data_IF_305711599363
#
_entry.id   IF_305711599363
#
_cell.length_a   1.000
_cell.length_b   1.000
_cell.length_c   1.000
_cell.angle_alpha   90.00
_cell.angle_beta   90.00
_cell.angle_gamma   90.00
#
_symmetry.space_group_name_H-M   'P 1'
#
loop_
_entity.id
_entity.type
_entity.pdbx_description
1 polymer ?
#
# COMPACT_ATOMS: atom_id res chain seq x y z
N UNK A 1 0.45 -15.08 10.50
CA UNK A 1 1.22 -13.93 11.47
C UNK A 1 2.00 -14.55 11.83
N UNK A 2 2.48 -15.95 12.13
CA UNK A 2 3.58 -16.49 12.28
C UNK A 2 4.63 -16.36 11.26
N UNK A 3 4.50 -16.70 10.31
CA UNK A 3 4.83 -15.71 8.76
C UNK A 3 5.92 -14.82 9.08
N UNK A 4 4.92 -14.14 9.04
CA UNK A 4 5.30 -12.32 9.33
C UNK A 4 6.46 -12.37 10.38
N UNK A 5 6.49 -13.18 11.69
CA UNK A 5 7.32 -12.98 12.71
C UNK A 5 8.28 -13.97 12.42
N UNK A 6 8.97 -14.51 12.08
CA UNK A 6 9.73 -15.14 11.53
C UNK A 6 10.06 -14.58 10.84
N UNK A 7 9.88 -13.80 9.24
CA UNK A 7 10.58 -13.04 8.77
C UNK A 7 11.31 -11.96 9.13
N UNK A 8 10.04 -11.15 10.05
CA UNK A 8 10.62 -10.11 10.65
C UNK A 8 12.01 -10.50 11.59
N UNK A 9 11.79 -11.39 11.95
CA UNK A 9 13.20 -11.88 12.85
C UNK A 9 14.31 -12.03 12.17
N UNK A 10 14.34 -12.34 11.02
CA UNK A 10 15.13 -12.62 9.86
C UNK A 10 15.62 -11.35 9.15
N UNK A 11 14.99 -10.78 9.05
CA UNK A 11 15.15 -9.00 8.80
C UNK A 11 14.49 -8.00 9.64
N UNK A 12 15.50 -7.87 10.12
CA UNK A 12 15.76 -6.73 11.10
C UNK A 12 15.71 -5.10 11.21
N UNK A 13 16.33 -4.71 9.84
CA UNK A 13 16.10 -3.65 9.12
C UNK A 13 14.72 -3.44 8.57
N UNK A 14 14.11 -4.56 8.26
CA UNK A 14 12.75 -4.16 6.97
C UNK A 14 11.53 -3.87 8.18
N UNK A 15 10.87 -3.11 7.48
CA UNK A 15 9.51 -2.57 8.17
C UNK A 15 8.26 -2.73 6.83
N UNK A 16 6.98 -3.51 7.97
CA UNK A 16 6.17 -3.79 7.28
C UNK A 16 5.21 -2.40 7.64
N UNK A 17 4.08 -2.48 6.99
CA UNK A 17 2.84 -1.34 6.59
C UNK A 17 1.88 -2.70 6.55
N UNK A 18 0.72 -3.06 7.58
CA UNK A 18 -0.27 -3.07 7.75
C UNK A 18 -1.60 -2.52 8.24
N UNK A 19 -2.22 -2.45 7.04
CA UNK A 19 -3.06 -1.46 7.19
C UNK A 19 -4.87 -2.17 6.90
N UNK A 20 -5.32 -2.28 8.52
CA UNK A 20 -6.66 -2.67 8.33
C UNK A 20 -7.82 -1.77 7.93
N UNK A 21 -8.89 -1.98 6.79
CA UNK A 21 -9.82 -1.40 6.59
C UNK A 21 -10.70 -1.74 6.01
N UNK A 22 -11.68 -1.16 5.71
CA UNK A 22 -12.82 -1.47 5.12
C UNK A 22 -13.66 -2.80 5.83
N UNK A 23 -13.65 -2.11 7.35
CA UNK A 23 -14.02 -3.90 7.79
C UNK A 23 -15.93 -3.78 7.43
N UNK A 24 -16.61 -4.93 7.38
CA UNK A 24 -17.62 -5.09 7.18
C UNK A 24 -17.85 -5.85 8.62
N UNK A 25 -19.56 -4.19 9.18
CA UNK A 25 -20.31 -4.99 10.27
C UNK A 25 -19.41 -5.05 11.51
N UNK A 26 -18.20 -4.78 11.63
CA UNK A 26 -17.90 -4.98 13.32
C UNK A 26 -18.33 -4.14 14.20
N UNK A 27 -18.21 -4.37 15.62
CA UNK A 27 -18.93 -3.40 16.58
C UNK A 27 -17.45 -2.82 17.45
N UNK A 28 -17.80 -2.10 18.32
CA UNK A 28 -16.73 -1.42 18.59
C UNK A 28 -15.77 -2.32 19.60
N UNK A 29 -16.95 -3.32 19.98
CA UNK A 29 -15.90 -4.24 21.15
C UNK A 29 -14.72 -5.24 20.40
N UNK A 30 -15.88 -5.76 18.96
CA UNK A 30 -14.46 -6.78 18.11
C UNK A 30 -13.58 -5.69 17.45
N UNK A 31 -13.55 -4.38 17.18
CA UNK A 31 -12.64 -3.83 17.18
C UNK A 31 -11.54 -3.51 17.83
N UNK A 32 -11.81 -3.11 19.11
CA UNK A 32 -11.10 -3.53 20.35
C UNK A 32 -10.04 -4.87 21.01
N UNK A 33 -11.11 -6.08 20.60
CA UNK A 33 -10.43 -7.07 20.53
C UNK A 33 -9.04 -6.98 19.59
N UNK A 34 -9.82 -7.06 18.14
CA UNK A 34 -9.08 -7.20 17.16
C UNK A 34 -7.13 -6.21 17.40
N UNK A 35 -8.08 -4.85 17.96
CA UNK A 35 -6.55 -4.09 18.09
C UNK A 35 -5.80 -4.47 19.34
N UNK A 36 -6.48 -4.94 20.57
CA UNK A 36 -5.57 -5.26 21.63
C UNK A 36 -4.70 -6.82 21.33
N UNK A 37 -5.73 -7.52 20.18
CA UNK A 37 -4.32 -8.58 19.73
C UNK A 37 -3.42 -8.27 18.90
N UNK A 38 -3.67 -7.28 18.53
CA UNK A 38 -2.71 -6.86 17.00
C UNK A 38 -1.33 -6.32 18.20
N UNK A 39 -2.01 -5.35 19.05
CA UNK A 39 -1.06 -4.80 19.64
C UNK A 39 0.09 -5.80 20.77
N UNK A 40 -0.59 -6.60 21.54
CA UNK A 40 0.16 -7.97 22.15
C UNK A 40 0.82 -8.52 21.08
N UNK A 41 -0.03 -8.56 19.71
CA UNK A 41 1.72 -9.57 18.89
C UNK A 41 2.78 -8.94 18.48
N UNK A 42 2.58 -7.52 18.34
CA UNK A 42 3.44 -6.90 17.76
C UNK A 42 5.05 -6.34 18.79
N UNK A 43 3.60 -6.12 20.09
CA UNK A 43 5.13 -5.45 20.91
C UNK A 43 5.27 -4.38 20.90
N UNK A 44 6.80 -4.71 21.37
CA UNK A 44 7.70 -3.67 21.08
C UNK A 44 8.16 -3.15 19.55
N UNK A 45 7.90 -4.29 18.50
CA UNK A 45 7.99 -3.71 17.16
C UNK A 45 7.00 -3.03 16.59
N UNK A 46 6.25 -2.24 17.44
CA UNK A 46 5.23 -1.26 16.89
C UNK A 46 5.80 0.09 16.46
N UNK A 47 5.86 0.78 15.60
CA UNK A 47 6.57 1.67 14.88
C UNK A 47 4.99 2.95 15.60
N UNK A 48 5.64 4.02 16.68
CA UNK A 48 4.79 4.61 17.09
C UNK A 48 4.46 6.10 16.23
N UNK A 49 3.25 6.51 16.47
CA UNK A 49 3.52 7.96 15.59
C UNK A 49 4.09 9.63 16.18
N UNK A 50 4.97 9.83 15.21
CA UNK A 50 4.88 10.49 14.31
C UNK A 50 6.13 9.66 13.61
N UNK A 51 6.30 8.55 14.51
CA UNK A 51 7.78 8.66 13.98
C UNK A 51 8.15 7.76 12.86
N UNK A 52 8.96 8.60 12.15
CA UNK A 52 9.41 8.16 10.35
C UNK A 52 10.93 7.59 10.46
N UNK A 53 11.38 7.19 11.86
CA UNK A 53 12.72 6.38 11.59
C UNK A 53 12.43 5.15 12.20
N UNK A 54 11.70 4.66 11.82
CA UNK A 54 11.31 3.07 12.28
C UNK A 54 12.89 2.04 12.35
N UNK A 55 13.22 2.51 11.34
CA UNK A 55 14.35 1.75 11.09
C UNK A 55 15.33 1.27 12.43
N UNK A 56 15.97 2.79 12.57
CA UNK A 56 17.08 3.00 13.48
C UNK A 56 16.59 2.64 14.99
N UNK A 57 15.41 2.99 15.15
CA UNK A 57 14.52 2.62 16.83
C UNK A 57 14.50 1.32 16.89
N UNK A 58 14.78 0.09 15.94
CA UNK A 58 14.14 -0.98 15.70
C UNK A 58 12.96 -1.07 15.99
N UNK A 59 12.02 -0.42 15.62
CA UNK A 59 10.71 -0.54 15.14
C UNK A 59 10.26 -1.53 13.92
N UNK A 60 9.63 -2.39 13.52
CA UNK A 60 9.67 -3.03 12.15
C UNK A 60 8.13 -3.34 11.99
N UNK A 61 7.25 -2.52 12.31
CA UNK A 61 5.80 -2.74 12.51
C UNK A 61 4.98 -1.18 11.94
N UNK A 62 4.49 -0.75 10.87
CA UNK A 62 3.35 0.35 11.13
C UNK A 62 1.86 0.26 11.12
N UNK A 63 0.72 -0.17 11.79
CA UNK A 63 -0.13 -0.76 12.11
C UNK A 63 -1.08 0.70 11.81
N UNK A 64 -1.09 0.37 10.50
CA UNK A 64 -2.37 1.40 10.33
C UNK A 64 -4.35 0.60 10.30
N UNK A 65 -4.99 1.32 11.06
CA UNK A 65 -5.88 0.91 11.57
C UNK A 65 -7.48 2.25 11.05
N UNK A 66 -8.77 1.34 10.52
CA UNK A 66 -9.70 2.49 10.11
C UNK A 66 -10.48 2.49 11.26
N UNK A 67 -10.19 2.92 12.47
CA UNK A 67 -11.03 3.41 13.62
C UNK A 67 -10.87 4.65 13.73
N UNK A 68 -11.54 5.47 13.84
CA UNK A 68 -11.63 7.41 13.91
C UNK A 68 -11.66 7.11 15.98
N UNK A 69 -12.19 6.30 16.36
CA UNK A 69 -12.44 6.26 17.47
C UNK A 69 -11.46 6.14 19.11
N UNK A 70 -10.28 5.31 18.30
CA UNK A 70 -9.16 5.59 19.14
C UNK A 70 -8.03 6.21 18.85
N UNK A 71 -7.78 7.24 19.94
CA UNK A 71 -6.29 8.00 20.19
C UNK A 71 -4.99 7.21 20.83
N UNK A 72 -4.42 6.10 19.66
CA UNK A 72 -3.65 5.09 20.65
C UNK A 72 -2.32 5.57 19.93
N UNK A 73 -1.20 5.72 20.31
CA UNK A 73 0.50 6.05 19.87
C UNK A 73 0.54 4.83 18.89
N UNK A 74 -0.03 3.85 19.15
CA UNK A 74 0.60 2.80 17.81
C UNK A 74 -0.02 2.39 16.91
N UNK A 75 -1.22 3.32 16.90
CA UNK A 75 -2.21 3.10 15.93
C UNK A 75 -2.07 4.40 14.99
N UNK A 76 -1.72 3.84 13.48
CA UNK A 76 -1.39 4.62 13.10
C UNK A 76 -3.22 5.37 12.21
N UNK A 77 -3.46 6.07 11.41
CA UNK A 77 -4.37 6.36 10.89
C UNK A 77 -4.65 5.92 9.64
N UNK A 78 -6.20 5.81 9.58
CA UNK A 78 -6.15 4.93 8.07
C UNK A 78 -5.35 5.30 6.79
N UNK A 79 -4.28 4.45 6.01
CA UNK A 79 -4.04 5.12 4.62
C UNK A 79 -5.15 5.36 3.68
N UNK A 80 -4.54 6.51 2.90
CA UNK A 80 -5.29 6.64 2.14
C UNK A 80 -5.25 5.96 0.83
N UNK A 81 -6.09 5.47 0.19
CA UNK A 81 -6.06 4.66 -1.15
C UNK A 81 -6.70 5.19 -2.58
N UNK A 82 -5.66 5.70 -3.57
CA UNK A 82 -5.89 6.12 -4.79
C UNK A 82 -6.21 4.89 -5.58
N UNK A 83 -7.41 4.51 -5.41
CA UNK A 83 -8.35 3.58 -6.37
C UNK A 83 -8.78 4.38 -7.21
N UNK A 84 -8.77 3.74 -8.98
CA UNK A 84 -9.35 4.05 -9.50
C UNK A 84 -10.66 3.41 -10.42
N UNK A 85 -11.23 2.47 -9.49
CA UNK A 85 -11.99 1.61 -9.72
C UNK A 85 -12.54 1.29 -11.16
N UNK A 86 -11.50 1.06 -11.78
CA UNK A 86 -11.78 0.94 -13.75
C UNK A 86 -10.94 -0.52 -14.24
N UNK A 87 -11.18 -1.06 -15.18
CA UNK A 87 -10.53 -1.99 -15.93
C UNK A 87 -9.50 -1.74 -17.42
N UNK A 88 -9.43 -0.65 -17.58
CA UNK A 88 -8.45 0.05 -18.39
C UNK A 88 -7.32 0.70 -17.72
N UNK A 89 -6.36 0.36 -18.06
CA UNK A 89 -5.18 0.91 -17.36
C UNK A 89 -5.17 2.42 -18.08
N UNK A 90 -5.24 3.06 -18.90
CA UNK A 90 -5.37 3.80 -19.26
C UNK A 90 -6.36 5.14 -18.26
N UNK A 91 -7.18 4.58 -18.10
CA UNK A 91 -8.06 5.69 -16.72
C UNK A 91 -7.66 5.31 -15.53
N UNK A 92 -6.86 4.15 -14.87
CA UNK A 92 -5.79 4.05 -14.01
C UNK A 92 -4.96 5.24 -13.98
N UNK A 93 -4.33 5.24 -15.26
CA UNK A 93 -2.86 6.36 -15.18
C UNK A 93 -3.52 7.64 -15.13
N UNK A 94 -4.92 8.29 -16.21
CA UNK A 94 -5.18 9.33 -15.92
C UNK A 94 -5.77 9.44 -14.28
N UNK A 95 -6.03 8.75 -13.99
CA UNK A 95 -7.00 9.33 -12.72
C UNK A 95 -5.76 9.09 -11.20
N UNK A 96 -5.08 8.48 -11.32
CA UNK A 96 -3.29 8.65 -10.71
C UNK A 96 -2.79 9.72 -11.14
N UNK A 97 -2.36 10.15 -12.37
CA UNK A 97 -1.96 11.59 -12.57
C UNK A 97 -2.75 12.80 -11.54
N UNK A 98 -4.24 12.56 -12.34
CA UNK A 98 -5.27 13.97 -11.83
C UNK A 98 -4.66 13.90 -10.03
N UNK A 99 -4.54 12.83 -9.30
CA UNK A 99 -4.95 13.00 -7.68
C UNK A 99 -3.27 13.73 -7.37
N UNK A 100 -2.26 13.25 -8.30
CA UNK A 100 -1.25 13.81 -7.93
C UNK A 100 -1.30 15.49 -8.32
N UNK A 101 -1.86 15.98 -9.12
CA UNK A 101 -1.94 17.41 -9.58
C UNK A 101 -2.83 18.25 -7.87
N UNK A 102 -3.79 17.18 -7.26
CA UNK A 102 -4.39 17.67 -6.57
C UNK A 102 -3.52 18.04 -5.71
N UNK A 103 -2.56 17.44 -5.17
CA UNK A 103 -1.66 16.93 -3.88
C UNK A 103 -1.59 16.41 -3.50
N UNK A 104 -0.12 15.90 -2.52
CA UNK A 104 0.10 14.38 -1.71
C UNK A 104 -1.15 14.70 -0.21
N UNK A 105 -1.48 13.20 -0.08
CA UNK A 105 -2.02 13.34 1.19
C UNK A 105 -1.00 13.77 2.54
N UNK A 106 -1.40 14.49 3.58
CA UNK A 106 -0.57 14.09 4.85
C UNK A 106 -0.66 12.77 5.34
N UNK A 107 1.20 12.06 5.24
CA UNK A 107 1.56 11.15 5.66
C UNK A 107 1.32 10.02 4.77
N UNK A 108 1.23 8.90 4.55
CA UNK A 108 0.83 7.86 3.95
C UNK A 108 -0.45 7.39 3.17
N UNK A 109 0.02 7.31 1.68
CA UNK A 109 -0.64 7.12 0.96
C UNK A 109 -0.56 5.92 0.19
N UNK A 110 -1.43 5.24 -1.17
CA UNK A 110 -1.14 4.09 -1.59
C UNK A 110 -1.72 5.11 -3.44
N UNK A 111 -0.79 5.13 -3.67
CA UNK A 111 -1.31 4.84 -5.43
C UNK A 111 -1.27 3.38 -5.90
N UNK A 112 -2.72 2.74 -6.25
CA UNK A 112 -3.66 1.39 -6.26
C UNK A 112 -3.53 1.68 -8.24
N UNK A 113 -2.47 0.63 -8.18
CA UNK A 113 -2.77 0.31 -9.94
C UNK A 113 -3.63 -1.06 -10.12
N UNK A 114 -4.28 -1.41 -9.15
CA UNK A 114 -5.34 -2.81 -9.55
C UNK A 114 -6.54 -2.68 -10.04
N UNK A 115 -6.40 -2.87 -10.89
CA UNK A 115 -7.66 -2.94 -12.02
C UNK A 115 -9.11 -3.84 -11.52
N UNK A 116 -10.16 -2.99 -11.74
CA UNK A 116 -11.18 -3.41 -11.29
C UNK A 116 -12.15 -3.86 -12.62
N UNK A 117 -12.46 -5.18 -12.13
CA UNK A 117 -13.27 -5.92 -13.60
C UNK A 117 -14.35 -5.80 -12.76
N UNK A 118 -15.47 -5.62 -14.06
CA UNK A 118 -17.32 -5.48 -13.13
C UNK A 118 -17.83 -6.61 -13.61
N UNK A 119 -19.04 -7.19 -13.27
CA UNK A 119 -19.56 -7.82 -14.15
C UNK A 119 -20.00 -8.30 -15.37
N UNK A 120 -20.05 -6.92 -16.18
CA UNK A 120 -20.24 -6.92 -17.53
C UNK A 120 -18.71 -7.12 -18.17
N UNK A 121 -17.69 -6.74 -18.02
CA UNK A 121 -16.21 -7.28 -17.79
C UNK A 121 -16.02 -8.46 -17.84
N UNK A 122 -17.01 -9.05 -17.50
CA UNK A 122 -16.82 -10.70 -17.02
C UNK A 122 -17.61 -11.37 -18.50
N UNK A 123 -18.62 -11.23 -18.70
CA UNK A 123 -19.33 -11.20 -19.61
C UNK A 123 -18.84 -11.57 -21.42
N UNK A 124 -18.11 -10.38 -21.68
CA UNK A 124 -17.05 -10.14 -22.75
C UNK A 124 -15.42 -11.37 -22.30
N UNK A 125 -15.73 -11.33 -21.49
CA UNK A 125 -14.28 -12.19 -21.40
C UNK A 125 -13.88 -13.80 -20.73
N UNK A 126 -14.65 -14.56 -21.29
CA UNK A 126 -15.08 -15.77 -20.59
C UNK A 126 -13.69 -16.40 -21.24
N UNK A 127 -12.70 -16.32 -21.42
CA UNK A 127 -11.86 -17.11 -22.18
C UNK A 127 -10.31 -16.92 -21.34
N UNK A 128 -10.30 -15.46 -20.54
CA UNK A 128 -8.93 -15.31 -20.24
C UNK A 128 -9.05 -15.11 -18.33
N UNK A 129 -8.07 -15.28 -17.38
CA UNK A 129 -8.03 -15.15 -16.23
C UNK A 129 -7.54 -13.77 -15.48
N UNK A 130 -8.00 -13.27 -14.48
CA UNK A 130 -7.30 -12.15 -14.12
C UNK A 130 -6.30 -11.55 -14.19
N UNK A 131 -5.39 -12.95 -13.91
CA UNK A 131 -3.78 -12.31 -13.66
C UNK A 131 -3.45 -12.36 -15.40
N UNK A 132 -3.49 -13.27 -16.75
CA UNK A 132 -3.11 -13.54 -17.94
C UNK A 132 -3.42 -11.85 -18.25
N UNK A 133 -4.82 -11.24 -18.33
CA UNK A 133 -5.40 -9.64 -18.38
C UNK A 133 -4.42 -9.19 -17.88
N UNK A 134 -4.35 -8.76 -16.29
CA UNK A 134 -3.39 -7.82 -15.49
C UNK A 134 -2.25 -7.79 -16.00
N UNK A 135 -1.57 -8.73 -16.88
CA UNK A 135 -0.06 -8.81 -17.36
C UNK A 135 -0.12 -8.93 -18.62
N UNK A 136 -1.20 -8.72 -19.58
CA UNK A 136 -1.21 -8.18 -20.43
C UNK A 136 -0.73 -6.44 -20.98
N UNK A 137 -1.29 -5.95 -19.91
CA UNK A 137 -1.52 -4.76 -19.69
C UNK A 137 -0.41 -3.83 -18.85
N UNK A 138 0.14 -4.57 -17.93
CA UNK A 138 0.92 -4.07 -16.99
C UNK A 138 2.26 -3.62 -17.25
N UNK A 139 3.15 -4.00 -18.43
CA UNK A 139 3.78 -2.72 -19.48
C UNK A 139 3.51 -1.12 -19.09
N UNK A 140 2.48 -0.86 -19.49
CA UNK A 140 2.04 0.14 -19.77
C UNK A 140 2.07 0.96 -17.98
N UNK A 141 1.77 0.14 -17.44
CA UNK A 141 1.58 0.57 -15.76
C UNK A 141 2.73 0.72 -15.19
N UNK A 142 3.49 -0.38 -15.58
CA UNK A 142 5.05 0.06 -15.10
C UNK A 142 5.81 0.87 -15.46
N UNK A 143 5.59 1.77 -16.86
CA UNK A 143 5.80 2.65 -17.61
C UNK A 143 5.59 3.84 -16.23
N UNK A 144 4.37 4.04 -16.07
CA UNK A 144 3.64 5.01 -14.99
C UNK A 144 4.93 4.51 -13.92
N UNK A 145 5.09 3.27 -13.32
CA UNK A 145 5.54 3.41 -12.04
C UNK A 145 7.45 4.09 -12.38
N UNK A 146 7.82 4.10 -13.52
CA UNK A 146 9.11 4.21 -13.63
C UNK A 146 9.37 5.51 -13.91
N UNK A 147 8.13 6.59 -13.87
CA UNK A 147 7.87 7.82 -14.20
C UNK A 147 7.84 8.53 -12.57
N UNK A 148 8.09 7.46 -11.51
CA UNK A 148 7.24 8.29 -10.24
C UNK A 148 9.17 8.31 -9.40
N UNK A 149 8.94 9.51 -8.44
CA UNK A 149 9.94 9.71 -7.93
C UNK A 149 9.51 9.84 -5.97
N UNK A 150 10.53 9.79 -4.81
CA UNK A 150 10.25 9.49 -3.81
C UNK A 150 10.41 11.09 -3.57
N UNK A 151 10.47 11.48 -2.09
CA UNK A 151 10.52 12.56 -1.46
C UNK A 151 8.78 13.28 -1.13
N UNK A 152 9.28 14.77 -0.77
CA UNK A 152 8.35 15.66 -0.61
C UNK A 152 7.64 16.49 -1.51
N UNK A 153 7.91 16.30 -2.84
CA UNK A 153 7.58 17.35 -3.73
C UNK A 153 5.79 16.83 -3.89
N UNK A 154 5.18 18.03 -4.12
CA UNK A 154 3.49 18.28 -4.34
C UNK A 154 2.94 16.47 -5.17
N UNK A 155 4.44 16.43 -6.40
CA UNK A 155 3.59 15.11 -7.38
C UNK A 155 3.96 14.00 -7.05
N UNK A 156 5.31 13.92 -6.01
CA UNK A 156 5.67 12.29 -5.37
C UNK A 156 4.84 11.73 -4.43
N UNK A 157 5.04 10.18 -5.28
CA UNK A 157 3.86 9.23 -4.28
C UNK A 157 4.92 8.38 -2.95
N UNK A 158 4.60 7.76 -2.44
CA UNK A 158 5.17 7.26 -1.06
C UNK A 158 5.12 5.51 -1.09
N UNK A 159 3.88 5.15 -1.41
CA UNK A 159 3.56 3.66 -1.73
C UNK A 159 2.61 3.71 -3.12
N UNK A 160 3.38 2.21 -3.97
CA UNK A 160 2.62 1.99 -4.74
C UNK A 160 2.22 1.04 -4.89
N UNK A 161 0.91 0.02 -5.28
CA UNK A 161 0.10 -1.02 -5.27
C UNK A 161 -0.25 -1.37 -6.24
N UNK A 162 -0.07 -2.86 -6.26
CA UNK A 162 -1.01 -3.27 -7.97
C UNK A 162 -0.63 -5.07 -7.37
N UNK A 163 -1.33 -5.39 -8.11
CA UNK A 163 -1.74 -7.00 -8.28
C UNK A 163 -0.46 -8.07 -9.05
N UNK A 164 -0.12 -8.90 -8.29
CA UNK A 164 0.98 -10.10 -9.24
C UNK A 164 2.26 -9.30 -8.96
N UNK A 165 2.44 -9.13 -8.19
CA UNK A 165 3.97 -8.19 -8.03
C UNK A 165 5.17 -9.26 -7.97
N UNK A 166 5.21 -10.39 -7.96
CA UNK A 166 5.64 -11.61 -7.95
C UNK A 166 6.13 -12.34 -9.39
N UNK A 167 5.10 -11.64 -10.42
CA UNK A 167 5.74 -12.31 -11.99
C UNK A 167 5.90 -11.57 -12.81
N UNK A 168 6.59 -10.11 -12.27
CA UNK A 168 7.08 -9.14 -13.19
C UNK A 168 8.43 -8.31 -12.32
N UNK A 169 8.65 -7.55 -13.18
CA UNK A 169 9.94 -6.30 -12.35
C UNK A 169 9.25 -5.30 -11.66
N UNK A 170 8.26 -5.39 -11.06
CA UNK A 170 7.25 -4.50 -10.34
C UNK A 170 7.82 -3.91 -9.41
N UNK A 171 8.18 -4.77 -8.20
CA UNK A 171 8.94 -4.68 -7.00
C UNK A 171 9.83 -4.07 -7.00
N UNK A 172 10.96 -4.63 -8.25
CA UNK A 172 12.62 -4.25 -8.74
C UNK A 172 11.91 -2.60 -8.82
N UNK A 173 11.30 -2.28 -9.76
CA UNK A 173 11.16 -1.06 -10.45
C UNK A 173 10.94 -0.07 -9.15
N UNK A 174 10.43 -0.38 -8.46
CA UNK A 174 9.85 0.91 -7.02
C UNK A 174 10.94 0.66 -6.00
N UNK A 175 11.67 -0.32 -6.35
CA UNK A 175 12.73 -0.29 -5.15
C UNK A 175 14.02 0.71 -5.70
N UNK A 176 14.04 0.27 -7.36
CA UNK A 176 15.07 1.53 -8.00
C UNK A 176 14.59 2.85 -7.80
N UNK A 177 13.18 3.22 -7.94
CA UNK A 177 12.80 4.67 -7.82
C UNK A 177 13.61 5.26 -6.17
N UNK A 178 13.59 4.51 -5.38
CA UNK A 178 14.61 5.10 -3.94
C UNK A 178 16.24 4.93 -4.12
N UNK A 179 16.30 4.74 -5.21
CA UNK A 179 17.82 5.12 -5.31
C UNK A 179 17.80 6.23 -6.67
N UNK A 180 17.44 6.76 -7.25
CA UNK A 180 17.10 7.93 -8.10
C UNK A 180 17.55 9.12 -7.72
N UNK A 181 17.30 9.42 -6.65
CA UNK A 181 17.40 10.46 -5.65
C UNK A 181 19.08 11.14 -4.99
N UNK A 182 20.15 10.39 -5.20
CA UNK A 182 21.57 10.66 -4.47
C UNK A 182 21.97 11.98 -5.15
N UNK A 183 21.65 12.93 -6.32
CA UNK A 183 21.83 13.57 -6.69
C UNK A 183 20.84 14.97 -7.31
N UNK A 184 20.65 16.05 -5.71
CA UNK A 184 21.07 17.04 -5.40
C UNK A 184 20.98 17.97 -4.39
#
# INVERSE_FOLDING_TARGET
MTELEKWLGQHTKEVVILAFSHFKEMSDDQHTELTNFLKEHFKTKLCPKPQVDCWESGYQVILSYDNRNVDDLVLWPRIEYWWADNSDPKEVISYLNNQKQKGRPEGLFVAGLNLTFDGNDMLLYLTKSLKEKTMSVYPLLLDWVKEQHPGSDKESVNIIAGDFVGVNSFAQDIIQLNNADSGS
#
